data_IF_808975109967
#
_entry.id   IF_808975109967
#
_cell.length_a   1.000
_cell.length_b   1.000
_cell.length_c   1.000
_cell.angle_alpha   90.00
_cell.angle_beta   90.00
_cell.angle_gamma   90.00
#
_symmetry.space_group_name_H-M   'P 1'
#
loop_
_entity.id
_entity.type
_entity.pdbx_description
1 polymer ?
#
# COMPACT_ATOMS: atom_id res chain seq x y z
N UNK A 1 -32.59 -16.75 -60.54
CA UNK A 1 -31.38 -16.85 -60.24
C UNK A 1 -31.05 -15.82 -58.86
N UNK A 2 -31.95 -15.47 -58.41
CA UNK A 2 -31.45 -17.05 -57.00
C UNK A 2 -29.90 -16.72 -56.02
N UNK A 3 -30.36 -16.36 -54.79
CA UNK A 3 -29.76 -17.29 -53.59
C UNK A 3 -28.49 -15.97 -53.24
N UNK A 4 -28.42 -15.17 -52.40
CA UNK A 4 -28.33 -15.30 -51.17
C UNK A 4 -28.61 -14.62 -49.86
N UNK A 5 -29.99 -15.10 -48.86
CA UNK A 5 -30.26 -14.73 -48.15
C UNK A 5 -29.73 -15.85 -47.29
N UNK A 6 -29.87 -14.86 -45.69
CA UNK A 6 -29.49 -15.48 -44.59
C UNK A 6 -28.19 -15.93 -43.97
N UNK A 7 -28.20 -14.85 -43.33
CA UNK A 7 -27.30 -15.33 -42.47
C UNK A 7 -27.71 -14.16 -40.83
N UNK A 8 -28.62 -14.62 -40.74
CA UNK A 8 -29.09 -13.35 -38.73
C UNK A 8 -28.13 -14.20 -37.79
N UNK A 9 -27.73 -12.93 -37.25
CA UNK A 9 -27.79 -13.71 -35.72
C UNK A 9 -27.30 -14.87 -35.37
N UNK A 10 -26.28 -15.09 -35.01
CA UNK A 10 -25.01 -15.71 -34.25
C UNK A 10 -23.61 -15.67 -33.73
N UNK A 11 -23.50 -13.72 -33.50
CA UNK A 11 -22.27 -13.40 -32.81
C UNK A 11 -22.99 -13.01 -31.48
N UNK A 12 -24.46 -12.45 -31.08
CA UNK A 12 -24.67 -12.48 -29.99
C UNK A 12 -24.68 -13.71 -28.74
N UNK A 13 -24.07 -14.68 -28.81
CA UNK A 13 -24.25 -15.44 -27.73
C UNK A 13 -22.70 -17.00 -27.45
N UNK A 14 -21.78 -15.97 -27.89
CA UNK A 14 -20.20 -16.29 -27.53
C UNK A 14 -19.38 -15.32 -26.05
N UNK A 15 -20.45 -14.06 -26.07
CA UNK A 15 -19.27 -13.33 -24.46
C UNK A 15 -20.39 -14.08 -23.20
N UNK A 16 -20.99 -14.67 -23.07
CA UNK A 16 -21.73 -15.28 -22.05
C UNK A 16 -21.02 -15.91 -20.45
N UNK A 17 -19.81 -16.65 -21.15
CA UNK A 17 -18.78 -17.83 -20.14
C UNK A 17 -17.48 -17.16 -19.64
N UNK A 18 -17.28 -15.87 -19.96
CA UNK A 18 -15.55 -14.99 -18.83
C UNK A 18 -16.16 -14.81 -17.97
N UNK A 19 -16.50 -15.35 -16.87
CA UNK A 19 -17.03 -14.50 -15.22
C UNK A 19 -17.13 -15.31 -14.13
N UNK A 20 -15.72 -16.96 -14.05
CA UNK A 20 -15.60 -17.20 -13.56
C UNK A 20 -14.22 -17.06 -13.15
N UNK A 21 -14.73 -15.93 -12.12
CA UNK A 21 -13.63 -15.20 -11.45
C UNK A 21 -12.59 -16.70 -10.56
N UNK A 22 -11.12 -16.39 -11.22
CA UNK A 22 -10.26 -17.31 -10.53
C UNK A 22 -10.28 -17.09 -9.10
N UNK A 23 -10.25 -18.01 -8.38
CA UNK A 23 -9.57 -17.42 -6.86
C UNK A 23 -8.59 -17.30 -6.75
N UNK A 24 -8.44 -16.03 -6.18
CA UNK A 24 -7.03 -15.36 -5.60
C UNK A 24 -6.57 -16.59 -4.88
N UNK A 25 -5.52 -17.25 -5.37
CA UNK A 25 -4.71 -18.20 -4.66
C UNK A 25 -3.69 -17.36 -3.91
N UNK A 26 -4.33 -16.86 -2.44
CA UNK A 26 -3.53 -16.79 -1.37
C UNK A 26 -1.84 -17.43 -1.48
N UNK A 27 -1.13 -16.87 -2.36
CA UNK A 27 0.00 -17.60 -1.89
C UNK A 27 0.45 -17.06 -0.74
N UNK A 28 0.96 -17.90 -0.04
CA UNK A 28 1.68 -18.03 1.16
C UNK A 28 3.03 -17.10 1.17
N UNK A 29 3.51 -15.89 1.90
CA UNK A 29 4.35 -14.69 1.48
C UNK A 29 6.25 -15.84 2.20
N UNK A 30 6.95 -16.27 0.91
CA UNK A 30 7.79 -16.59 1.44
C UNK A 30 8.69 -16.10 3.20
N UNK A 31 9.05 -16.27 3.84
CA UNK A 31 10.17 -15.58 4.85
C UNK A 31 11.23 -15.57 4.50
N UNK A 32 11.29 -14.11 4.73
CA UNK A 32 12.31 -13.41 4.00
C UNK A 32 13.38 -12.92 5.22
N UNK A 33 14.86 -12.65 4.79
CA UNK A 33 15.74 -12.35 5.78
C UNK A 33 15.27 -10.91 6.52
N UNK A 34 14.42 -9.58 6.25
CA UNK A 34 13.81 -8.40 6.55
C UNK A 34 13.09 -9.41 7.78
N UNK A 35 12.28 -10.55 7.76
CA UNK A 35 11.25 -11.22 9.10
C UNK A 35 11.93 -11.92 9.74
N UNK A 36 13.12 -12.65 9.46
CA UNK A 36 14.26 -12.77 10.56
C UNK A 36 14.39 -11.83 11.54
N UNK A 37 15.03 -10.66 10.84
CA UNK A 37 15.78 -9.85 11.79
C UNK A 37 14.78 -8.78 12.66
N UNK A 38 13.74 -8.63 11.84
CA UNK A 38 12.91 -7.49 12.64
C UNK A 38 11.63 -8.10 12.96
N UNK A 39 10.77 -9.32 12.34
CA UNK A 39 9.17 -9.15 12.31
C UNK A 39 8.98 -9.34 14.22
N UNK A 40 8.01 -8.60 14.24
CA UNK A 40 7.91 -8.52 15.98
C UNK A 40 6.89 -9.96 15.94
N UNK A 41 7.24 -10.98 17.34
CA UNK A 41 6.67 -12.02 17.50
C UNK A 41 4.92 -11.83 17.63
N UNK A 42 4.25 -10.47 18.52
CA UNK A 42 2.87 -9.88 18.74
C UNK A 42 2.28 -9.55 17.18
N UNK A 43 2.44 -9.42 16.23
CA UNK A 43 2.64 -8.99 14.95
C UNK A 43 1.29 -10.61 14.37
N UNK A 44 0.28 -10.39 14.00
CA UNK A 44 -0.89 -11.49 13.69
C UNK A 44 -0.41 -11.96 12.25
N UNK A 45 0.40 -11.41 12.13
CA UNK A 45 0.28 -11.76 10.45
C UNK A 45 1.85 -12.01 10.11
N UNK A 46 2.34 -11.98 11.65
CA UNK A 46 3.80 -12.51 11.18
C UNK A 46 4.10 -13.91 10.60
N UNK A 47 5.26 -13.96 9.51
CA UNK A 47 5.54 -15.13 8.78
C UNK A 47 6.53 -16.09 9.51
N UNK A 48 7.69 -15.07 10.61
CA UNK A 48 8.33 -15.73 10.96
C UNK A 48 8.13 -15.88 12.25
N UNK A 49 9.34 -16.50 13.36
CA UNK A 49 9.37 -16.29 14.79
C UNK A 49 8.97 -14.93 15.53
N UNK A 50 9.74 -13.82 14.87
CA UNK A 50 9.89 -12.49 15.16
C UNK A 50 11.41 -12.34 16.11
N UNK A 51 11.34 -11.00 16.26
CA UNK A 51 12.09 -10.65 17.48
C UNK A 51 11.58 -9.63 18.36
N UNK A 52 11.45 -9.49 19.52
CA UNK A 52 11.48 -8.72 20.65
C UNK A 52 12.23 -7.17 19.83
N UNK A 53 11.62 -6.40 19.89
CA UNK A 53 11.79 -4.52 19.75
C UNK A 53 13.46 -4.96 20.45
N UNK A 54 13.19 -4.90 21.99
CA UNK A 54 14.52 -4.86 22.77
C UNK A 54 15.72 -5.61 22.22
N UNK A 55 15.01 -6.73 21.34
CA UNK A 55 16.75 -7.64 20.83
C UNK A 55 16.98 -7.41 19.38
N UNK A 56 15.80 -6.17 18.75
CA UNK A 56 16.54 -6.34 17.32
C UNK A 56 17.91 -5.66 17.27
N UNK A 57 18.64 -6.09 16.26
CA UNK A 57 20.05 -5.49 15.96
C UNK A 57 19.35 -4.20 14.83
N UNK A 58 19.65 -3.30 15.07
CA UNK A 58 18.77 -2.14 13.94
C UNK A 58 19.67 -2.18 12.82
N UNK A 59 21.06 -2.27 12.49
CA UNK A 59 21.73 -2.21 11.85
C UNK A 59 21.42 -2.95 10.67
N UNK A 60 21.42 -4.43 11.16
CA UNK A 60 21.48 -5.41 10.32
C UNK A 60 19.95 -5.92 9.60
N UNK A 61 19.30 -5.30 10.57
CA UNK A 61 17.66 -5.48 10.38
C UNK A 61 17.20 -3.99 9.08
N UNK A 62 18.04 -3.04 8.87
CA UNK A 62 18.06 -2.21 8.14
C UNK A 62 18.34 -2.74 6.96
N UNK A 63 19.40 -3.46 7.11
CA UNK A 63 20.01 -4.06 5.47
C UNK A 63 19.61 -4.55 5.05
N UNK A 64 18.89 -5.74 5.67
CA UNK A 64 18.39 -7.10 5.15
C UNK A 64 16.85 -6.61 4.96
N UNK A 65 15.82 -5.82 5.26
CA UNK A 65 15.00 -5.37 5.13
C UNK A 65 14.92 -4.71 3.30
N UNK A 66 16.00 -3.73 3.12
CA UNK A 66 16.67 -3.09 2.44
C UNK A 66 16.85 -3.75 1.19
N UNK A 67 17.78 -5.35 1.02
CA UNK A 67 17.95 -6.35 0.23
C UNK A 67 16.94 -6.52 0.06
N UNK A 68 15.92 -6.99 0.66
CA UNK A 68 14.83 -7.75 0.51
C UNK A 68 13.66 -7.15 -0.36
N UNK A 69 13.56 -5.55 0.09
CA UNK A 69 13.16 -4.91 -0.83
C UNK A 69 13.31 -4.25 -2.74
N UNK A 70 14.48 -4.66 -2.70
CA UNK A 70 15.50 -5.03 -3.83
C UNK A 70 14.82 -5.78 -4.84
N UNK A 71 14.32 -6.46 -4.42
CA UNK A 71 13.53 -8.02 -5.06
C UNK A 71 12.03 -7.61 -5.32
N UNK A 72 11.19 -7.05 -4.64
CA UNK A 72 10.13 -7.07 -4.48
C UNK A 72 9.39 -5.65 -3.64
N UNK A 73 10.27 -4.36 -4.43
CA UNK A 73 9.94 -3.04 -3.87
C UNK A 73 8.39 -2.52 -3.15
N UNK A 74 7.25 -3.11 -3.76
CA UNK A 74 6.18 -2.86 -3.49
C UNK A 74 5.69 -3.93 -2.45
N UNK A 75 6.36 -4.24 -1.72
CA UNK A 75 6.05 -5.38 -0.46
C UNK A 75 5.89 -4.88 0.73
N UNK A 76 4.49 -4.48 1.01
CA UNK A 76 3.72 -3.66 2.24
C UNK A 76 4.40 -4.06 3.37
N UNK A 77 4.58 -5.40 3.50
CA UNK A 77 5.32 -6.10 4.61
C UNK A 77 6.46 -5.85 5.39
N UNK A 78 7.50 -6.10 4.12
CA UNK A 78 8.77 -5.36 3.69
C UNK A 78 9.05 -3.80 4.35
N UNK A 79 8.02 -3.03 3.61
CA UNK A 79 8.33 -1.88 3.85
C UNK A 79 7.99 -1.51 5.41
N UNK A 80 7.10 -2.00 5.84
CA UNK A 80 6.47 -1.81 6.74
C UNK A 80 7.65 -2.32 8.00
N UNK A 81 8.38 -3.56 7.83
CA UNK A 81 8.96 -4.20 8.54
C UNK A 81 10.63 -3.31 8.84
N UNK A 82 10.77 -2.64 7.72
CA UNK A 82 12.14 -1.77 7.34
C UNK A 82 11.64 -0.18 8.25
N UNK A 83 10.85 -0.23 8.24
CA UNK A 83 10.14 1.21 9.17
C UNK A 83 10.24 0.96 10.25
N UNK A 84 9.87 0.13 10.96
CA UNK A 84 10.26 -0.49 12.13
C UNK A 84 11.49 -0.71 12.65
N UNK A 85 12.17 -0.82 11.68
CA UNK A 85 13.97 -1.16 12.19
C UNK A 85 14.87 0.39 12.20
N UNK A 86 13.97 1.37 11.44
CA UNK A 86 14.33 2.64 11.64
C UNK A 86 13.82 3.72 12.87
N UNK A 87 12.57 2.92 12.99
CA UNK A 87 12.03 3.63 14.15
C UNK A 87 13.11 3.15 15.60
N UNK A 88 13.01 1.92 15.55
CA UNK A 88 13.84 1.28 16.71
C UNK A 88 15.57 1.83 16.66
N UNK A 89 15.96 2.33 15.93
CA UNK A 89 16.81 2.89 15.54
C UNK A 89 17.50 4.03 15.63
N UNK A 90 16.64 5.06 15.60
CA UNK A 90 16.32 6.38 16.02
C UNK A 90 15.98 6.69 17.73
N UNK A 91 14.88 5.94 18.00
CA UNK A 91 14.78 5.58 19.57
C UNK A 91 16.16 5.96 20.55
N UNK A 92 16.92 4.46 20.04
CA UNK A 92 18.14 4.19 20.49
C UNK A 92 19.74 5.39 20.24
N UNK A 93 19.29 5.91 19.24
CA UNK A 93 20.21 6.69 18.85
C UNK A 93 19.69 8.51 19.21
N UNK A 94 18.53 8.35 19.86
CA UNK A 94 18.30 9.48 20.13
C UNK A 94 17.83 10.60 18.67
N UNK A 95 17.81 10.32 17.77
CA UNK A 95 17.61 10.71 17.15
C UNK A 95 16.45 10.91 16.30
N UNK A 96 16.04 11.64 14.98
CA UNK A 96 15.12 11.64 14.23
C UNK A 96 14.85 10.66 13.49
N UNK A 97 13.54 10.42 13.52
CA UNK A 97 12.92 9.12 12.70
C UNK A 97 13.51 9.26 11.11
N UNK A 98 13.42 10.26 10.22
CA UNK A 98 14.18 10.51 9.29
C UNK A 98 15.18 9.72 9.15
N UNK A 99 16.11 9.49 9.97
CA UNK A 99 17.54 9.17 9.79
C UNK A 99 17.56 7.40 9.63
N UNK A 100 17.92 6.90 8.23
CA UNK A 100 17.57 5.83 7.71
C UNK A 100 16.79 5.83 6.96
N UNK A 101 15.55 6.52 6.36
CA UNK A 101 14.41 7.06 5.60
C UNK A 101 15.41 7.35 4.12
N UNK A 102 14.83 6.13 3.18
CA UNK A 102 15.65 6.74 1.72
C UNK A 102 14.33 7.29 1.30
N UNK A 103 14.26 8.58 1.07
CA UNK A 103 13.05 8.97 -0.11
C UNK A 103 13.10 8.44 -1.38
N UNK A 104 12.14 7.71 -1.25
CA UNK A 104 11.96 7.20 -2.48
C UNK A 104 10.92 8.41 -3.89
N UNK A 105 10.96 9.41 -4.23
CA UNK A 105 10.17 10.63 -4.60
C UNK A 105 8.78 9.88 -5.29
N UNK A 106 9.83 8.60 -6.40
CA UNK A 106 8.20 8.31 -7.05
C UNK A 106 7.66 7.41 -6.46
N UNK A 107 7.98 6.83 -5.38
CA UNK A 107 7.27 5.83 -4.50
C UNK A 107 6.19 7.01 -3.95
N UNK A 108 6.54 8.01 -3.26
CA UNK A 108 5.48 9.14 -2.42
C UNK A 108 4.54 9.54 -3.92
N UNK A 109 5.52 10.12 -4.88
CA UNK A 109 3.77 10.61 -5.72
C UNK A 109 3.43 9.32 -6.04
N UNK A 110 3.48 7.70 -6.05
CA UNK A 110 2.57 7.03 -6.59
C UNK A 110 1.41 6.93 -5.15
N UNK A 111 1.82 7.16 -4.19
CA UNK A 111 1.19 7.38 -2.49
C UNK A 111 0.29 8.17 -2.59
N UNK A 112 0.48 9.52 -3.26
CA UNK A 112 0.23 10.49 -3.22
C UNK A 112 -0.69 10.64 -4.34
N UNK A 113 -0.81 10.13 -5.31
CA UNK A 113 -2.24 9.67 -6.54
C UNK A 113 -2.80 8.95 -6.04
N UNK A 114 -2.75 7.51 -5.04
CA UNK A 114 -3.57 7.11 -5.19
C UNK A 114 -4.17 7.70 -4.17
N UNK A 115 -3.52 8.37 -3.24
CA UNK A 115 -4.51 9.26 -1.38
C UNK A 115 -5.30 9.91 -2.36
N UNK A 116 -5.44 10.72 -3.94
CA UNK A 116 -5.80 11.65 -4.18
C UNK A 116 -6.91 11.03 -5.07
N UNK A 117 -6.57 10.10 -5.45
CA UNK A 117 -8.12 9.18 -6.35
C UNK A 117 -8.57 8.91 -5.03
N UNK A 118 -8.59 8.44 -3.96
CA UNK A 118 -8.98 8.04 -2.37
C UNK A 118 -9.76 9.41 -1.92
N UNK A 119 -9.65 10.36 -2.64
CA UNK A 119 -10.19 12.17 -2.24
C UNK A 119 -11.15 12.09 -2.60
N UNK A 120 -12.53 10.91 -2.52
CA UNK A 120 -14.13 12.00 -2.73
C UNK A 120 -14.04 12.54 -1.53
N UNK A 121 -14.10 14.02 -2.55
CA UNK A 121 -14.77 15.32 -2.17
C UNK A 121 -14.59 15.80 -0.82
N UNK A 122 -13.92 14.84 0.14
CA UNK A 122 -13.88 15.34 1.61
C UNK A 122 -13.73 16.93 1.95
N UNK A 123 -12.01 17.33 0.87
CA UNK A 123 -11.40 18.60 1.59
C UNK A 123 -12.43 19.38 0.46
N UNK A 124 -13.06 19.02 -0.64
CA UNK A 124 -13.89 20.25 -1.25
C UNK A 124 -14.98 20.20 -0.44
N UNK A 125 -16.09 19.23 0.19
CA UNK A 125 -16.71 20.04 1.31
C UNK A 125 -16.52 20.56 2.30
N UNK A 126 -15.80 20.63 2.74
CA UNK A 126 -14.92 21.04 3.80
C UNK A 126 -14.43 22.59 3.80
N UNK A 127 -14.34 22.77 2.64
CA UNK A 127 -13.81 24.23 2.03
C UNK A 127 -15.27 24.89 1.53
N UNK A 128 -16.05 24.36 0.68
CA UNK A 128 -17.41 24.76 0.74
C UNK A 128 -17.39 24.83 1.74
N UNK A 129 -17.68 24.43 2.92
CA UNK A 129 -18.41 24.16 4.33
C UNK A 129 -17.75 25.28 4.90
N UNK A 130 -16.76 25.83 4.92
CA UNK A 130 -15.96 26.71 5.92
C UNK A 130 -16.65 28.25 5.12
N UNK A 131 -16.24 28.20 3.42
CA UNK A 131 -16.92 29.13 2.94
C UNK A 131 -18.49 29.55 3.34
N UNK A 132 -19.33 29.11 3.20
CA UNK A 132 -20.49 29.18 3.55
C UNK A 132 -21.04 29.73 4.79
N UNK A 133 -20.51 29.36 5.74
CA UNK A 133 -20.13 29.64 7.44
C UNK A 133 -19.64 31.00 7.07
N UNK A 134 -18.57 31.42 6.53
CA UNK A 134 -17.76 32.73 6.75
C UNK A 134 -19.00 33.73 5.99
N UNK A 135 -19.57 33.34 4.91
CA UNK A 135 -20.46 34.12 4.06
C UNK A 135 -21.43 34.25 5.15
N UNK A 136 -21.85 33.44 5.50
CA UNK A 136 -23.10 33.48 6.31
C UNK A 136 -22.59 34.67 7.69
N UNK A 137 -21.86 34.45 8.20
CA UNK A 137 -21.32 35.44 8.92
C UNK A 137 -21.09 36.70 8.83
N UNK A 138 -21.01 37.35 7.68
CA UNK A 138 -21.07 38.28 6.43
C UNK A 138 -22.14 39.06 6.36
N UNK A 139 -22.99 37.95 6.64
CA UNK A 139 -24.54 38.50 6.21
C UNK A 139 -25.61 37.91 7.19
N UNK A 140 -25.14 38.00 8.14
CA UNK A 140 -26.01 38.26 9.35
C UNK A 140 -25.78 39.98 9.88
N UNK A 141 -26.74 40.51 10.42
CA UNK A 141 -27.19 41.62 10.27
C UNK A 141 -26.40 42.00 11.82
#
# INVERSE_FOLDING_TARGET
MDNRRRLPLLIATLLACIGVGLPAVVAAQAITACDWEVGHPSDPDRVGPGVSSSKVDTERAMAACRSDLETDSDNPRLQYQLARAIVYHADRNGTYYEEGMVLDADLMAGFLDAAADQVSGYYENMLLGALRRELAGLTSP
#
